data_IF_863554784293
#
_entry.id   IF_863554784293
#
_cell.length_a   1.000
_cell.length_b   1.000
_cell.length_c   1.000
_cell.angle_alpha   90.00
_cell.angle_beta   90.00
_cell.angle_gamma   90.00
#
_symmetry.space_group_name_H-M   'P 1'
#
loop_
_entity.id
_entity.type
_entity.pdbx_description
1 polymer ?
#
# COMPACT_ATOMS: atom_id res chain seq x y z
N UNK A 1 -21.78 10.30 3.58
CA UNK A 1 -22.36 9.50 4.76
C UNK A 1 -20.96 9.47 6.02
N UNK A 2 -20.71 10.35 6.40
CA UNK A 2 -19.66 10.31 7.57
C UNK A 2 -20.16 9.89 8.81
N UNK A 3 -19.35 9.13 8.97
CA UNK A 3 -19.47 7.62 10.46
C UNK A 3 -20.91 7.70 10.63
N UNK A 4 -21.44 6.60 9.52
CA UNK A 4 -22.83 6.42 10.19
C UNK A 4 -23.43 5.68 10.79
N UNK A 5 -22.40 3.93 11.39
CA UNK A 5 -22.38 3.55 12.39
C UNK A 5 -22.16 4.02 13.83
N UNK A 6 -22.07 5.44 13.60
CA UNK A 6 -21.81 6.01 14.96
C UNK A 6 -22.88 5.95 16.06
N UNK A 7 -22.85 5.81 17.16
CA UNK A 7 -24.39 5.27 18.27
C UNK A 7 -25.35 4.26 17.98
N UNK A 8 -24.52 3.22 16.82
CA UNK A 8 -25.90 2.81 16.01
C UNK A 8 -25.69 0.99 17.08
N UNK A 9 -26.41 0.45 17.83
CA UNK A 9 -26.53 -1.46 17.74
C UNK A 9 -26.57 -1.98 16.69
N UNK A 10 -26.16 -3.18 16.93
CA UNK A 10 -26.31 -3.97 15.82
C UNK A 10 -27.52 -4.53 15.13
N UNK A 11 -28.43 -4.28 15.25
CA UNK A 11 -29.67 -4.19 14.32
C UNK A 11 -30.04 -3.01 13.65
N UNK A 12 -29.72 -1.88 14.36
CA UNK A 12 -29.82 -0.67 13.25
C UNK A 12 -28.01 -0.42 12.13
N UNK A 13 -27.80 -1.13 12.50
CA UNK A 13 -26.35 -1.45 11.62
C UNK A 13 -26.64 -2.57 10.49
N UNK A 14 -27.45 -3.36 11.17
CA UNK A 14 -27.81 -4.38 9.95
C UNK A 14 -28.91 -3.51 8.88
N UNK A 15 -29.75 -3.26 9.39
CA UNK A 15 -31.09 -2.39 8.83
C UNK A 15 -30.69 -1.22 7.95
N UNK A 16 -28.93 -0.40 8.21
CA UNK A 16 -28.46 0.83 7.38
C UNK A 16 -27.97 -0.21 6.13
N UNK A 17 -27.07 -1.23 6.96
CA UNK A 17 -26.62 -2.11 5.72
C UNK A 17 -27.94 -2.47 4.31
N UNK A 18 -28.74 -3.35 4.86
CA UNK A 18 -29.55 -3.46 4.19
C UNK A 18 -30.44 -2.14 3.10
N UNK A 19 -30.75 -1.14 4.12
CA UNK A 19 -30.75 -0.20 3.05
C UNK A 19 -29.83 0.76 2.44
N UNK A 20 -28.66 0.49 2.45
CA UNK A 20 -27.72 0.71 1.49
C UNK A 20 -27.70 -0.35 0.26
N UNK A 21 -27.58 -1.29 0.73
CA UNK A 21 -27.48 -2.77 -0.69
C UNK A 21 -28.54 -2.47 -1.44
N UNK A 22 -29.85 -1.97 -0.81
CA UNK A 22 -31.26 -1.95 -1.51
C UNK A 22 -31.30 -0.33 -2.32
N UNK A 23 -30.55 0.72 -2.42
CA UNK A 23 -30.36 1.80 -2.75
C UNK A 23 -29.70 1.71 -3.86
N UNK A 24 -30.63 2.06 -5.20
CA UNK A 24 -30.65 1.79 -6.88
C UNK A 24 -29.54 3.12 -7.01
N UNK A 25 -29.55 4.29 -5.80
CA UNK A 25 -27.97 5.29 -6.22
C UNK A 25 -26.68 5.11 -5.73
N UNK A 26 -25.81 6.14 -5.84
CA UNK A 26 -24.41 6.15 -5.42
C UNK A 26 -24.28 6.75 -4.21
N UNK A 27 -23.94 5.84 -2.99
CA UNK A 27 -23.59 6.41 -2.03
C UNK A 27 -21.99 5.66 -1.67
N UNK A 28 -21.50 7.32 -1.15
CA UNK A 28 -20.29 7.42 -0.31
C UNK A 28 -20.49 7.25 0.80
N UNK A 29 -19.16 6.64 1.54
CA UNK A 29 -19.73 5.95 2.81
C UNK A 29 -17.64 6.47 3.34
N UNK A 30 -17.80 7.20 4.62
CA UNK A 30 -16.56 7.40 5.25
C UNK A 30 -16.92 6.51 7.03
N UNK A 31 -16.11 5.95 6.83
CA UNK A 31 -16.36 5.24 8.34
C UNK A 31 -15.04 4.42 8.62
N UNK A 32 -15.18 4.21 9.63
CA UNK A 32 -13.84 3.71 10.34
C UNK A 32 -14.09 1.96 11.01
N UNK A 33 -15.29 1.65 10.87
CA UNK A 33 -16.22 -0.13 10.52
C UNK A 33 -15.86 -0.50 9.38
N UNK A 34 -14.88 -1.03 9.55
CA UNK A 34 -14.60 -2.02 8.68
C UNK A 34 -15.38 -3.29 8.39
N UNK A 35 -16.23 -3.70 9.10
CA UNK A 35 -17.34 -5.04 8.67
C UNK A 35 -17.89 -4.08 8.13
N UNK A 36 -18.85 -2.62 8.60
CA UNK A 36 -19.82 -2.15 7.64
C UNK A 36 -19.15 -1.51 6.33
N UNK A 37 -18.26 -1.00 5.79
CA UNK A 37 -17.51 -0.91 5.01
C UNK A 37 -17.59 -2.46 4.43
N UNK A 38 -16.74 -3.87 4.59
CA UNK A 38 -16.70 -4.91 3.81
C UNK A 38 -18.24 -5.35 3.50
N UNK A 39 -19.37 -4.87 4.16
CA UNK A 39 -20.86 -4.91 3.99
C UNK A 39 -21.30 -4.10 2.51
N UNK A 40 -20.44 -2.75 2.57
CA UNK A 40 -21.38 -1.49 1.86
C UNK A 40 -21.04 -1.43 0.67
N UNK A 41 -19.43 -1.29 0.16
CA UNK A 41 -18.52 -0.75 -0.09
C UNK A 41 -18.52 -2.11 -1.38
N UNK A 42 -18.71 -1.38 -2.96
CA UNK A 42 -18.42 -2.04 -4.26
C UNK A 42 -17.23 -1.52 -4.77
N UNK A 43 -16.85 -0.17 -4.22
CA UNK A 43 -15.54 0.48 -4.30
C UNK A 43 -14.50 1.33 -3.69
N UNK A 44 -13.35 1.10 -3.40
CA UNK A 44 -12.82 2.09 -2.31
C UNK A 44 -11.81 2.86 -2.97
N UNK A 45 -11.71 4.00 -2.26
CA UNK A 45 -11.36 5.38 -2.85
C UNK A 45 -10.15 5.19 -1.48
N UNK A 46 -8.78 5.41 -1.87
CA UNK A 46 -8.17 5.83 -0.55
C UNK A 46 -7.44 6.80 -1.03
N UNK A 47 -7.11 7.96 -0.03
CA UNK A 47 -6.60 9.20 0.20
C UNK A 47 -4.76 8.63 0.75
N UNK A 48 -3.62 8.59 -0.12
CA UNK A 48 -2.31 8.62 0.14
C UNK A 48 -1.49 9.49 -0.51
N UNK A 49 -0.71 10.10 0.10
CA UNK A 49 0.11 10.86 -0.45
C UNK A 49 -0.27 12.31 -0.98
N UNK A 50 -1.74 12.32 -0.41
CA UNK A 50 -2.38 13.69 -1.06
C UNK A 50 -3.06 13.67 -2.66
N UNK A 51 -3.00 12.10 -2.88
CA UNK A 51 -3.41 11.69 -4.07
C UNK A 51 -4.95 10.57 -3.59
N UNK A 52 -5.61 10.81 -4.83
CA UNK A 52 -6.67 9.78 -4.91
C UNK A 52 -6.46 8.03 -5.40
N UNK A 53 -6.56 7.34 -5.07
CA UNK A 53 -6.08 5.90 -5.81
C UNK A 53 -7.80 5.22 -5.68
N UNK A 54 -8.24 5.14 -7.07
CA UNK A 54 -9.64 4.07 -6.71
C UNK A 54 -9.43 2.17 -7.32
N UNK A 55 -9.80 1.93 -6.41
CA UNK A 55 -9.80 0.51 -6.41
C UNK A 55 -11.43 -0.29 -6.51
N UNK A 56 -11.44 -0.92 -7.86
CA UNK A 56 -12.82 -0.84 -8.42
C UNK A 56 -13.28 -2.43 -7.87
N UNK A 57 -13.25 -2.45 -6.91
CA UNK A 57 -13.92 -4.02 -6.28
C UNK A 57 -14.51 -3.50 -4.78
N UNK A 58 -14.41 -4.56 -4.08
CA UNK A 58 -15.20 -4.44 -2.58
C UNK A 58 -13.37 -4.69 -1.47
N UNK A 59 -14.32 -4.45 -0.32
CA UNK A 59 -12.88 -4.03 0.46
C UNK A 59 -12.04 -4.72 0.71
N UNK A 60 -11.82 -6.13 0.38
CA UNK A 60 -11.11 -7.46 0.30
C UNK A 60 -10.03 -7.16 -0.93
N UNK A 61 -10.86 -7.08 -2.45
CA UNK A 61 -10.18 -6.40 -3.13
C UNK A 61 -9.21 -5.27 -3.04
N UNK A 62 -9.48 -4.44 -2.40
CA UNK A 62 -8.59 -3.53 -1.75
C UNK A 62 -7.87 -3.96 -0.94
N UNK A 63 -7.78 -4.52 0.14
CA UNK A 63 -6.82 -5.16 0.93
C UNK A 63 -5.48 -6.14 -0.19
N UNK A 64 -6.40 -6.86 -0.55
CA UNK A 64 -5.38 -7.58 -1.60
C UNK A 64 -4.49 -7.14 -2.48
N UNK A 65 -5.12 -5.67 -2.98
CA UNK A 65 -4.41 -5.10 -3.84
C UNK A 65 -2.83 -4.14 -2.89
N UNK A 66 -3.78 -3.79 -1.74
CA UNK A 66 -2.37 -3.07 -0.81
C UNK A 66 -1.63 -4.01 -0.34
N UNK A 67 -1.70 -4.78 -0.02
CA UNK A 67 -0.75 -6.33 -0.02
C UNK A 67 0.35 -6.63 -0.85
N UNK A 68 0.02 -6.80 -1.87
CA UNK A 68 0.50 -7.05 -3.22
C UNK A 68 1.61 -5.74 -3.48
N UNK A 69 0.95 -4.79 -3.61
CA UNK A 69 1.83 -3.46 -3.51
C UNK A 69 3.11 -3.17 -2.43
N UNK A 70 2.38 -3.34 -1.23
CA UNK A 70 3.68 -3.53 -0.18
C UNK A 70 4.92 -4.66 -0.45
N UNK A 71 4.31 -5.44 -0.73
CA UNK A 71 5.05 -6.79 -1.08
C UNK A 71 6.40 -6.16 -1.99
N UNK A 72 5.54 -5.51 -3.58
CA UNK A 72 6.73 -5.16 -4.22
C UNK A 72 7.56 -3.98 -3.72
N UNK A 73 7.05 -2.91 -3.12
CA UNK A 73 7.94 -2.31 -2.69
C UNK A 73 8.61 -2.92 -1.88
N UNK A 74 8.35 -3.66 -0.91
CA UNK A 74 9.61 -4.47 0.05
C UNK A 74 10.73 -4.98 -1.02
N UNK A 75 10.00 -5.88 -1.78
CA UNK A 75 11.41 -6.56 -2.59
C UNK A 75 11.77 -5.83 -3.09
N UNK A 76 11.43 -4.50 -3.78
CA UNK A 76 12.11 -3.72 -4.44
C UNK A 76 13.19 -2.59 -3.65
N UNK A 77 12.89 -2.41 -2.73
CA UNK A 77 13.74 -1.87 -1.88
C UNK A 77 14.63 -3.24 -0.99
N UNK A 78 15.07 -4.32 -0.88
CA UNK A 78 15.78 -5.27 -0.71
C UNK A 78 17.07 -5.18 -1.54
N UNK A 79 16.12 -5.28 -3.12
CA UNK A 79 16.66 -5.42 -4.40
C UNK A 79 17.92 -4.07 -4.86
N UNK A 80 17.30 -2.72 -4.28
CA UNK A 80 17.82 -1.89 -4.62
C UNK A 80 19.27 -1.77 -3.31
N UNK A 81 19.14 -2.07 -1.81
CA UNK A 81 20.00 -2.11 -0.98
C UNK A 81 21.48 -3.08 -1.58
N UNK A 82 20.57 -4.58 -2.19
CA UNK A 82 21.51 -4.89 -2.63
C UNK A 82 22.62 -4.81 -3.88
N UNK A 83 22.12 -4.14 -4.67
CA UNK A 83 22.78 -3.29 -5.14
C UNK A 83 23.49 -2.29 -4.79
N UNK A 84 23.00 -1.18 -4.18
CA UNK A 84 24.15 -0.27 -3.21
C UNK A 84 25.55 -1.23 -2.76
N UNK A 85 24.85 -1.88 -1.93
CA UNK A 85 26.42 -2.86 -1.36
C UNK A 85 27.19 -3.58 -2.19
N UNK A 86 26.94 -4.37 -3.25
CA UNK A 86 27.71 -4.73 -4.13
C UNK A 86 28.12 -3.25 -5.01
N UNK A 87 28.12 -2.57 -5.34
CA UNK A 87 28.71 -1.58 -6.34
C UNK A 87 29.85 -0.24 -4.81
N UNK A 88 29.16 -0.57 -4.44
CA UNK A 88 30.55 -0.19 -2.99
C UNK A 88 31.57 -1.07 -2.94
N UNK A 89 30.97 -2.15 -2.91
CA UNK A 89 31.86 -3.33 -2.69
C UNK A 89 33.29 -2.97 -3.85
N UNK A 90 32.27 -2.92 -5.27
CA UNK A 90 33.16 -3.12 -6.87
C UNK A 90 34.22 -1.74 -6.84
N UNK A 91 33.28 -0.78 -6.12
CA UNK A 91 34.04 0.83 -6.21
C UNK A 91 35.46 0.52 -5.29
N UNK A 92 35.14 0.51 -3.85
CA UNK A 92 36.33 0.33 -3.24
C UNK A 92 37.47 -1.42 -3.40
N UNK A 93 36.91 -1.63 -4.69
CA UNK A 93 38.02 -3.19 -4.75
C UNK A 93 38.75 -2.52 -6.39
N UNK A 94 38.10 -1.67 -6.68
CA UNK A 94 39.32 -1.06 -7.97
C UNK A 94 39.86 -0.34 -7.69
N UNK A 95 39.17 0.50 -6.24
CA UNK A 95 40.59 1.75 -5.79
C UNK A 95 41.43 1.35 -5.05
N UNK A 96 41.22 0.17 -4.60
CA UNK A 96 42.48 -0.90 -3.84
C UNK A 96 43.36 -1.67 -5.43
N UNK A 97 43.15 -1.63 -6.09
CA UNK A 97 43.32 -2.51 -7.52
C UNK A 97 44.15 -1.69 -7.71
N UNK A 98 43.69 -0.37 -7.77
CA UNK A 98 44.53 0.87 -8.67
C UNK A 98 45.77 1.23 -7.78
N UNK A 99 45.39 1.67 -6.54
CA UNK A 99 46.61 2.06 -5.49
C UNK A 99 47.70 1.09 -5.38
N UNK A 100 47.27 -0.44 -5.80
CA UNK A 100 48.24 -1.56 -5.57
C UNK A 100 49.53 -1.30 -7.06
N UNK A 101 48.48 -1.06 -8.12
CA UNK A 101 49.22 -0.79 -9.79
C UNK A 101 50.47 0.61 -9.72
N UNK A 102 49.60 1.36 -9.05
CA UNK A 102 50.70 2.83 -9.25
C UNK A 102 52.06 2.24 -7.98
N UNK A 103 51.97 1.80 -6.74
CA UNK A 103 52.77 1.43 -6.08
C UNK A 103 54.04 0.51 -6.62
N UNK A 104 53.64 -0.73 -7.55
CA UNK A 104 54.46 -1.49 -8.06
C UNK A 104 55.18 -0.61 -9.40
N UNK A 105 54.56 0.77 -9.85
CA UNK A 105 55.65 1.59 -11.18
C UNK A 105 56.53 2.46 -10.68
N UNK A 106 56.45 2.24 -9.01
CA UNK A 106 57.73 3.50 -8.71
C UNK A 106 58.75 2.81 -8.13
N UNK A 107 58.67 2.06 -7.90
CA UNK A 107 60.32 0.95 -7.32
C UNK A 107 60.48 0.12 -8.56
#
# INVERSE_FOLDING_TARGET
LDEPTNHLDIPAKEMLEGAIGAYDGTVIIVSHDRYFVSQTATKVVEIRDGEFRLYRGDFKYYQDKVAEEKELSSLQAIEAERKAKNDQKREKQQEKDKARKEKQSVS
#
